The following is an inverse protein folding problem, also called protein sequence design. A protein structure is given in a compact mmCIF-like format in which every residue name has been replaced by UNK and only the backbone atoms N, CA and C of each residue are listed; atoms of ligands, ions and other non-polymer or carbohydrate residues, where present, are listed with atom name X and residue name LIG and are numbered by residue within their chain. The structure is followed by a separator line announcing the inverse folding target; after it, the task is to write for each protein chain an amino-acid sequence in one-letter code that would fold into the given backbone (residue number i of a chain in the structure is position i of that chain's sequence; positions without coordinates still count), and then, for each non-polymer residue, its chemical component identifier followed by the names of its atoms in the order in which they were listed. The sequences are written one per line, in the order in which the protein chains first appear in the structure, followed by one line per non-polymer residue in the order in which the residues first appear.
data_IF_653641285261
#
_entry.id   IF_653641285261
#
_cell.length_a   1.000
_cell.length_b   1.000
_cell.length_c   1.000
_cell.angle_alpha   90.00
_cell.angle_beta   90.00
_cell.angle_gamma   90.00
#
_symmetry.space_group_name_H-M   'P 1'
#
loop_
_entity.id
_entity.type
_entity.pdbx_description
1 polymer ?
#
# COMPACT_ATOMS: atom_id res chain seq x y z
N UNK A 1 -14.91 20.26 -25.39
CA UNK A 1 -14.79 21.15 -23.73
C UNK A 1 -14.16 20.69 -22.91
N UNK A 2 -13.02 20.27 -22.17
CA UNK A 2 -12.85 19.61 -20.54
C UNK A 2 -13.22 20.81 -19.82
N UNK A 3 -14.21 20.71 -19.25
CA UNK A 3 -14.63 21.55 -17.38
C UNK A 3 -13.46 21.01 -17.01
N UNK A 4 -12.93 21.93 -16.49
CA UNK A 4 -11.78 22.01 -15.34
C UNK A 4 -12.41 21.23 -13.79
N UNK A 5 -13.15 20.31 -13.68
CA UNK A 5 -14.18 19.55 -12.91
C UNK A 5 -14.03 17.90 -13.48
N UNK A 6 -13.57 17.85 -14.63
CA UNK A 6 -13.11 16.31 -14.47
C UNK A 6 -12.36 15.60 -13.76
N UNK A 7 -12.11 15.03 -12.90
CA UNK A 7 -11.52 14.20 -12.29
C UNK A 7 -11.53 13.33 -13.29
N UNK A 8 -10.25 13.33 -14.20
CA UNK A 8 -9.47 12.60 -15.05
C UNK A 8 -8.65 11.61 -13.90
N UNK A 9 -9.74 10.35 -13.70
CA UNK A 9 -8.91 9.46 -13.70
C UNK A 9 -7.60 8.65 -14.38
N UNK A 10 -6.39 9.26 -14.09
CA UNK A 10 -5.17 9.04 -14.78
C UNK A 10 -4.96 7.24 -14.19
N UNK A 11 -5.64 6.52 -15.58
CA UNK A 11 -5.75 4.64 -15.02
C UNK A 11 -4.11 4.34 -14.79
N UNK A 12 -3.27 4.58 -15.83
CA UNK A 12 -1.80 4.76 -15.75
C UNK A 12 -1.06 5.11 -14.54
N UNK A 13 -1.73 6.23 -14.11
CA UNK A 13 -1.12 6.85 -12.07
C UNK A 13 -1.41 5.65 -11.29
N UNK A 14 -2.50 4.88 -11.60
CA UNK A 14 -3.20 4.47 -10.81
C UNK A 14 -2.81 3.24 -10.58
N UNK A 15 -2.23 2.75 -11.37
CA UNK A 15 -1.57 1.23 -11.95
C UNK A 15 0.05 1.35 -11.84
N UNK A 16 0.53 2.35 -12.18
CA UNK A 16 1.88 2.90 -11.37
C UNK A 16 1.99 2.55 -9.76
N UNK A 17 1.30 3.10 -9.21
CA UNK A 17 0.83 3.56 -8.03
C UNK A 17 0.78 1.88 -7.03
N UNK A 18 -0.02 1.54 -8.07
CA UNK A 18 -0.67 -0.28 -7.17
C UNK A 18 0.85 -1.39 -7.14
N UNK A 19 1.45 -0.77 -8.28
CA UNK A 19 2.70 -1.77 -8.69
C UNK A 19 3.68 -1.03 -7.80
N UNK A 20 3.94 0.42 -7.46
CA UNK A 20 5.03 0.78 -6.83
C UNK A 20 4.42 -0.32 -5.16
N UNK A 21 3.31 0.11 -4.70
CA UNK A 21 2.82 -0.19 -3.47
C UNK A 21 3.18 -1.93 -3.12
N UNK A 22 2.50 -2.62 -4.12
CA UNK A 22 3.19 -3.89 -4.14
C UNK A 22 4.69 -4.52 -3.97
N UNK A 23 5.49 -3.42 -4.91
CA UNK A 23 6.68 -3.57 -4.70
C UNK A 23 7.67 -3.06 -3.21
N UNK A 24 6.83 -2.11 -2.73
CA UNK A 24 7.68 -1.72 -1.41
C UNK A 24 6.77 -2.02 -0.26
N UNK A 25 5.51 -2.95 -0.28
CA UNK A 25 5.42 -4.12 0.49
C UNK A 25 6.35 -5.82 0.40
N UNK A 26 6.62 -6.10 -0.42
CA UNK A 26 7.74 -6.78 -0.65
C UNK A 26 9.25 -6.78 -0.22
N UNK A 27 9.29 -5.08 -0.40
CA UNK A 27 10.54 -4.84 0.37
C UNK A 27 10.56 -4.54 1.75
N UNK A 28 9.47 -4.33 2.54
CA UNK A 28 9.61 -4.25 3.87
C UNK A 28 9.03 -5.46 4.63
N UNK A 29 8.21 -5.76 4.10
CA UNK A 29 8.26 -7.91 4.36
C UNK A 29 9.95 -8.23 4.36
N UNK A 30 10.55 -7.94 3.20
CA UNK A 30 12.14 -9.01 3.07
C UNK A 30 12.86 -7.86 4.38
N UNK A 31 12.75 -6.00 4.58
CA UNK A 31 13.27 -5.79 5.75
C UNK A 31 12.79 -6.28 6.93
N UNK A 32 11.66 -6.61 7.38
CA UNK A 32 11.04 -6.75 8.08
C UNK A 32 12.21 -8.25 8.91
N UNK A 33 12.11 -9.39 8.07
CA UNK A 33 12.04 -10.26 8.14
C UNK A 33 13.94 -10.54 8.62
N UNK A 34 15.08 -10.00 7.95
CA UNK A 34 16.53 -9.57 8.07
C UNK A 34 16.49 -9.11 9.72
N UNK A 35 15.88 -8.04 10.13
CA UNK A 35 15.61 -7.86 11.41
C UNK A 35 15.49 -8.29 12.66
N UNK A 36 14.14 -9.46 12.02
CA UNK A 36 13.95 -10.33 13.04
C UNK A 36 15.26 -11.61 13.03
N UNK A 37 15.55 -11.50 12.08
CA UNK A 37 16.65 -12.78 12.02
C UNK A 37 17.86 -11.96 12.64
N UNK A 38 18.70 -10.85 12.36
CA UNK A 38 19.17 -10.09 13.26
C UNK A 38 19.48 -10.03 14.80
N UNK A 39 18.17 -9.45 15.15
CA UNK A 39 17.80 -9.51 16.45
C UNK A 39 17.83 -10.89 17.45
N UNK A 40 17.37 -12.07 16.72
CA UNK A 40 17.38 -13.57 17.16
C UNK A 40 19.17 -14.07 17.01
N UNK A 41 20.07 -13.54 15.73
CA UNK A 41 21.50 -13.57 16.10
C UNK A 41 21.98 -13.07 17.46
N UNK A 42 21.76 -11.95 17.19
CA UNK A 42 22.84 -10.96 18.31
C UNK A 42 21.91 -11.36 19.51
N UNK A 43 20.54 -11.91 20.20
CA UNK A 43 20.69 -12.65 21.50
C UNK A 43 20.77 -13.89 21.51
N UNK A 44 21.30 -15.00 20.46
CA UNK A 44 21.93 -15.82 20.55
C UNK A 44 23.28 -15.57 20.78
N UNK A 45 24.15 -15.11 20.02
CA UNK A 45 25.08 -14.18 20.19
C UNK A 45 25.68 -14.00 21.81
N UNK A 46 24.67 -13.31 22.58
CA UNK A 46 24.55 -12.86 23.55
C UNK A 46 23.78 -13.59 24.69
N UNK A 47 24.26 -14.96 25.06
CA UNK A 47 23.42 -16.00 25.51
C UNK A 47 23.22 -15.83 27.37
N UNK A 48 23.03 -14.37 27.24
CA UNK A 48 22.66 -13.98 28.74
C UNK A 48 21.43 -13.04 28.93
N UNK A 49 20.87 -13.24 30.07
CA UNK A 49 19.39 -12.52 30.32
C UNK A 49 19.14 -11.00 29.18
N UNK A 50 20.25 -10.25 28.91
CA UNK A 50 20.57 -8.89 28.86
C UNK A 50 20.05 -9.46 26.92
N UNK A 51 20.40 -10.19 26.35
CA UNK A 51 20.36 -10.42 25.18
C UNK A 51 19.07 -11.17 24.84
N UNK A 52 18.54 -12.00 25.77
CA UNK A 52 17.08 -12.50 25.87
C UNK A 52 15.89 -10.87 25.81
N UNK A 53 16.40 -9.72 26.55
CA UNK A 53 15.93 -8.59 26.70
C UNK A 53 15.60 -7.93 25.10
N UNK A 54 16.70 -7.91 24.54
CA UNK A 54 16.99 -7.20 22.76
C UNK A 54 15.92 -7.97 22.18
N UNK A 55 16.16 -9.23 21.72
CA UNK A 55 14.95 -10.04 21.51
C UNK A 55 13.66 -9.72 21.81
N UNK A 56 13.31 -9.44 22.94
CA UNK A 56 11.76 -9.40 23.24
C UNK A 56 11.76 -7.41 23.26
N UNK A 57 12.42 -6.79 23.04
CA UNK A 57 12.75 -4.94 23.22
C UNK A 57 12.40 -5.00 21.76
N UNK A 58 13.22 -5.61 21.02
CA UNK A 58 13.29 -5.53 19.51
C UNK A 58 11.70 -6.15 18.32
N UNK A 59 11.53 -7.37 19.29
CA UNK A 59 9.88 -7.43 18.33
C UNK A 59 8.83 -6.85 19.24
N UNK A 60 8.59 -5.84 20.04
CA UNK A 60 7.55 -5.06 20.42
C UNK A 60 7.61 -3.40 20.50
N UNK A 61 9.19 -3.43 20.29
CA UNK A 61 9.06 -1.49 19.80
C UNK A 61 9.56 -1.60 18.28
N UNK A 62 10.39 -2.19 17.74
CA UNK A 62 11.51 -1.61 17.00
C UNK A 62 10.66 -2.53 15.29
N UNK A 63 9.92 -3.82 15.79
CA UNK A 63 9.29 -4.17 14.51
C UNK A 63 8.42 -4.13 13.97
N UNK A 64 7.60 -3.55 15.87
CA UNK A 64 6.09 -3.77 15.54
C UNK A 64 5.24 -2.41 14.67
N UNK A 65 6.12 -1.26 14.49
CA UNK A 65 6.18 -0.04 13.97
C UNK A 65 6.14 -0.49 12.14
N UNK A 66 7.09 -1.34 11.88
CA UNK A 66 7.65 -1.97 10.49
C UNK A 66 6.36 -2.54 10.35
N UNK A 67 5.76 -3.66 11.17
CA UNK A 67 4.02 -4.77 10.94
C UNK A 67 3.01 -3.79 10.75
N UNK A 68 2.79 -2.77 11.58
CA UNK A 68 2.13 -1.66 11.29
C UNK A 68 2.10 -1.14 9.87
N UNK A 69 2.86 -0.48 9.49
CA UNK A 69 3.31 -0.36 8.24
C UNK A 69 3.07 -1.20 6.87
N UNK A 70 3.25 -1.97 7.12
CA UNK A 70 2.77 -3.24 5.97
C UNK A 70 1.61 -3.69 5.88
N UNK A 71 0.65 -3.40 7.17
CA UNK A 71 -0.66 -2.95 7.40
C UNK A 71 -1.56 -2.04 6.53
N UNK A 72 -0.58 -0.88 6.60
CA UNK A 72 -0.82 0.59 5.62
C UNK A 72 -0.79 0.34 4.69
N UNK A 73 0.38 -0.07 3.92
CA UNK A 73 0.70 -0.61 2.42
C UNK A 73 -0.17 -1.54 2.03
N UNK A 74 -0.69 -2.48 2.37
CA UNK A 74 -1.19 -3.17 1.96
C UNK A 74 -2.53 -3.12 1.80
N UNK A 75 -3.11 -2.38 2.19
CA UNK A 75 -4.72 -1.32 2.70
C UNK A 75 -4.72 -0.89 1.26
N UNK A 76 -3.53 0.32 1.34
CA UNK A 76 -3.91 1.32 -0.08
C UNK A 76 -3.09 0.34 -1.34
N UNK A 77 -2.70 -0.55 -1.41
CA UNK A 77 -2.63 -1.22 -2.73
C UNK A 77 -3.51 -1.98 -2.90
N UNK A 78 -4.56 -2.53 -1.69
CA UNK A 78 -5.83 -3.20 -1.96
C UNK A 78 -6.86 -2.11 -2.83
N UNK A 79 -6.81 -1.60 -2.16
CA UNK A 79 -7.89 -0.11 -1.96
C UNK A 79 -7.40 0.23 -3.79
N UNK A 80 -6.11 0.59 -3.95
CA UNK A 80 -5.64 0.83 -6.08
C UNK A 80 -6.32 -0.47 -6.85
N UNK A 81 -5.86 -1.35 -5.91
CA UNK A 81 -6.35 -2.79 -7.02
C UNK A 81 -7.89 -2.92 -7.18
N UNK A 82 -8.85 -2.63 -5.91
CA UNK A 82 -10.21 -2.31 -6.56
C UNK A 82 -10.86 -1.05 -7.20
N UNK A 83 -10.03 -0.14 -6.70
CA UNK A 83 -10.59 1.23 -8.15
C UNK A 83 -10.13 0.88 -9.13
N UNK A 84 -8.65 0.38 -9.67
CA UNK A 84 -8.63 -0.62 -10.76
C UNK A 84 -9.42 -1.48 -11.38
N UNK A 85 -9.74 -2.66 -10.75
CA UNK A 85 -10.51 -3.43 -11.14
C UNK A 85 -11.86 -3.25 -11.23
N UNK A 86 -12.72 -2.61 -10.55
CA UNK A 86 -14.25 -2.66 -10.33
C UNK A 86 -14.46 -1.86 -11.39
N UNK A 87 -13.86 -1.02 -11.92
CA UNK A 87 -14.41 0.40 -12.93
C UNK A 87 -15.41 1.28 -12.34
N UNK A 88 -15.64 0.85 -10.85
CA UNK A 88 -16.31 1.90 -10.47
C UNK A 88 -16.37 3.36 -10.60
N UNK A 89 -15.05 4.25 -10.27
CA UNK A 89 -15.33 5.25 -10.64
C UNK A 89 -15.34 5.37 -12.73
N UNK A 90 -14.88 4.79 -13.14
CA UNK A 90 -15.11 4.35 -15.02
C UNK A 90 -16.11 4.23 -15.50
N UNK A 91 -17.35 3.67 -14.95
CA UNK A 91 -18.49 4.04 -15.59
C UNK A 91 -19.52 4.69 -14.70
N UNK A 92 -19.22 5.52 -13.77
CA UNK A 92 -19.75 6.72 -13.50
C UNK A 92 -19.45 7.80 -14.20
N UNK A 93 -17.91 8.10 -14.63
CA UNK A 93 -17.41 9.02 -15.42
C UNK A 93 -18.24 9.07 -16.94
N UNK A 94 -18.07 7.38 -17.56
CA UNK A 94 -18.55 7.24 -18.62
C UNK A 94 -20.22 7.58 -18.49
N UNK A 95 -21.23 7.02 -17.77
CA UNK A 95 -22.45 7.24 -17.81
C UNK A 95 -23.08 8.66 -17.62
N UNK A 96 -22.03 9.86 -16.79
CA UNK A 96 -22.12 11.34 -16.88
C UNK A 96 -21.46 12.04 -18.03
N UNK A 97 -20.61 11.64 -19.00
CA UNK A 97 -19.96 12.13 -20.30
C UNK A 97 -21.70 11.31 -21.30
N UNK A 98 -22.04 10.10 -21.02
CA UNK A 98 -23.20 9.75 -22.24
C UNK A 98 -24.37 10.79 -21.63
N UNK A 99 -24.38 10.93 -20.50
CA UNK A 99 -25.72 11.91 -19.82
C UNK A 99 -25.74 13.13 -20.29
N UNK A 100 -23.98 13.80 -20.49
CA UNK A 100 -23.88 15.43 -20.40
C UNK A 100 -24.36 15.29 -22.39
N UNK A 101 -23.88 14.83 -22.79
CA UNK A 101 -23.78 14.13 -24.48
C UNK A 101 -25.59 14.32 -24.51
N UNK A 102 -26.52 13.43 -24.29
CA UNK A 102 -27.62 13.61 -24.56
C UNK A 102 -28.67 14.76 -23.93
N UNK A 103 -28.38 15.47 -22.85
CA UNK A 103 -28.49 17.09 -22.15
C UNK A 103 -28.36 17.95 -23.71
N UNK A 104 -27.35 18.13 -24.35
CA UNK A 104 -27.07 18.72 -25.46
C UNK A 104 -27.94 18.37 -26.40
N UNK A 105 -29.05 18.79 -26.53
CA UNK A 105 -29.85 18.91 -27.95
C UNK A 105 -30.08 20.18 -28.05
N UNK A 106 -29.61 20.73 -29.27
CA UNK A 106 -29.20 21.63 -30.32
C UNK A 106 -28.38 22.43 -29.45
#
# INVERSE_FOLDING_TARGET
MALSQDILLDDAAFSTAASEMAALKTRTETLKTKLEEMYKELATALDTPAGKQVEITAGKVLIKPIEDLLLVIQHISDTLTEIIGTGHYKDVFIKFEQLNQSVTFN
#
